data_IF_585796838895
#
_entry.id   IF_585796838895
#
_cell.length_a   1.000
_cell.length_b   1.000
_cell.length_c   1.000
_cell.angle_alpha   90.00
_cell.angle_beta   90.00
_cell.angle_gamma   90.00
#
_symmetry.space_group_name_H-M   'P 1'
#
loop_
_entity.id
_entity.type
_entity.pdbx_description
1 polymer ?
#
# COMPACT_ATOMS: atom_id res chain seq x y z
N UNK A 1 -6.12 -23.58 -24.49
CA UNK A 1 -7.78 -22.69 -23.86
C UNK A 1 -7.43 -21.64 -23.00
N UNK A 2 -6.76 -20.85 -22.57
CA UNK A 2 -7.08 -20.05 -21.41
C UNK A 2 -7.87 -19.02 -21.71
N UNK A 3 -9.05 -18.75 -20.99
CA UNK A 3 -9.74 -17.88 -20.92
C UNK A 3 -9.36 -16.14 -20.77
N UNK A 4 -9.34 -15.59 -21.62
CA UNK A 4 -9.52 -13.95 -21.70
C UNK A 4 -10.81 -13.44 -21.08
N UNK A 5 -10.33 -13.59 -19.64
CA UNK A 5 -11.01 -13.17 -18.55
C UNK A 5 -11.27 -11.12 -18.95
N UNK A 6 -11.80 -11.25 -19.94
CA UNK A 6 -12.56 -10.32 -20.36
C UNK A 6 -13.69 -9.85 -18.79
N UNK A 7 -12.99 -9.28 -18.06
CA UNK A 7 -13.78 -9.11 -16.49
C UNK A 7 -14.12 -7.12 -16.50
N UNK A 8 -15.35 -6.91 -17.15
CA UNK A 8 -15.81 -6.17 -17.13
C UNK A 8 -16.31 -5.59 -15.55
N UNK A 9 -15.55 -4.87 -15.42
CA UNK A 9 -16.01 -4.02 -13.67
C UNK A 9 -16.57 -2.84 -13.88
N UNK A 10 -17.96 -3.45 -13.58
CA UNK A 10 -18.97 -2.20 -13.26
C UNK A 10 -19.14 -1.73 -11.98
N UNK A 11 -18.81 -2.31 -11.15
CA UNK A 11 -18.90 -2.04 -9.30
C UNK A 11 -17.26 -2.69 -9.07
N UNK A 12 -16.70 -1.66 -8.62
CA UNK A 12 -15.40 -1.41 -7.98
C UNK A 12 -15.79 -1.10 -6.61
N UNK A 13 -15.78 -2.05 -5.82
CA UNK A 13 -15.67 -2.24 -4.08
C UNK A 13 -14.68 -3.10 -3.23
N UNK A 14 -13.85 -3.19 -2.60
CA UNK A 14 -13.17 -4.55 -1.78
C UNK A 14 -13.21 -4.19 -0.43
N UNK A 15 -13.13 -5.12 0.39
CA UNK A 15 -13.66 -5.19 1.44
C UNK A 15 -12.72 -6.01 1.71
N UNK A 16 -11.86 -5.76 2.66
CA UNK A 16 -10.73 -6.28 3.85
C UNK A 16 -11.27 -7.12 4.96
N UNK A 17 -11.38 -9.01 4.44
CA UNK A 17 -12.03 -9.32 5.53
C UNK A 17 -10.96 -9.83 6.49
N UNK A 18 -9.79 -9.86 6.42
CA UNK A 18 -8.59 -10.34 7.20
C UNK A 18 -8.26 -9.15 8.11
N UNK A 19 -8.74 -7.90 7.34
CA UNK A 19 -8.53 -6.98 9.23
C UNK A 19 -7.23 -6.64 8.53
N UNK A 20 -5.96 -7.01 8.07
CA UNK A 20 -4.45 -7.09 7.70
C UNK A 20 -4.20 -6.46 6.48
N UNK A 21 -5.21 -6.57 5.43
CA UNK A 21 -4.59 -5.65 4.48
C UNK A 21 -4.62 -4.17 4.26
N UNK A 22 -3.22 -3.93 3.75
CA UNK A 22 -2.73 -2.33 3.97
C UNK A 22 -3.69 -2.02 2.31
N UNK A 23 -3.12 -2.75 1.50
CA UNK A 23 -3.70 -2.15 0.44
C UNK A 23 -4.09 -3.53 -0.80
N UNK A 24 -5.31 -3.03 -1.27
CA UNK A 24 -5.63 -4.02 -2.24
C UNK A 24 -5.20 -3.21 -4.31
N UNK A 25 -5.82 -3.83 -5.03
CA UNK A 25 -5.36 -3.82 -6.14
C UNK A 25 -6.44 -4.26 -6.90
N UNK A 26 -7.00 -3.89 -7.71
CA UNK A 26 -8.10 -4.12 -8.78
C UNK A 26 -7.75 -3.63 -10.30
N UNK A 27 -7.74 -4.98 -10.94
CA UNK A 27 -7.93 -5.72 -10.63
C UNK A 27 -6.57 -6.74 -10.45
N UNK A 28 -6.43 -7.75 -9.98
CA UNK A 28 -5.33 -8.67 -9.09
C UNK A 28 -3.97 -8.83 -10.10
N UNK A 29 -4.40 -8.70 -11.61
CA UNK A 29 -2.92 -8.93 -12.21
C UNK A 29 -3.45 -8.28 -13.82
N UNK A 30 -2.96 -7.39 -14.17
CA UNK A 30 -2.65 -6.39 -15.28
C UNK A 30 -3.23 -5.59 -15.22
N UNK A 31 -4.01 -5.02 -16.35
CA UNK A 31 -4.33 -3.76 -16.74
C UNK A 31 -5.97 -4.21 -17.23
N UNK A 32 -6.68 -3.80 -16.03
CA UNK A 32 -8.07 -4.54 -15.94
C UNK A 32 -9.04 -3.41 -17.02
N UNK A 33 -10.11 -3.94 -17.81
CA UNK A 33 -11.24 -2.60 -18.36
C UNK A 33 -12.04 -2.64 -17.50
N UNK A 34 -11.86 -1.22 -16.98
CA UNK A 34 -12.68 -0.48 -16.29
C UNK A 34 -13.40 -0.19 -17.20
N UNK A 35 -15.14 -0.02 -16.83
CA UNK A 35 -16.06 0.71 -17.73
C UNK A 35 -16.28 2.38 -17.81
N UNK A 36 -16.77 2.86 -18.14
CA UNK A 36 -16.52 4.20 -18.11
C UNK A 36 -18.09 4.25 -17.82
N UNK A 37 -18.10 4.85 -16.35
CA UNK A 37 -19.37 5.35 -15.39
C UNK A 37 -19.41 4.18 -14.45
N UNK A 38 -18.39 3.01 -14.58
CA UNK A 38 -18.79 2.73 -13.29
C UNK A 38 -18.85 3.03 -12.02
N UNK A 39 -19.07 2.24 -11.13
CA UNK A 39 -19.64 2.87 -9.64
C UNK A 39 -18.61 2.45 -9.04
N UNK A 40 -18.13 3.22 -7.64
CA UNK A 40 -16.72 3.34 -6.88
C UNK A 40 -17.34 3.44 -5.74
N UNK A 41 -17.24 2.24 -4.61
CA UNK A 41 -17.52 2.62 -3.32
C UNK A 41 -16.30 2.21 -2.89
N UNK A 42 -15.81 3.26 -1.66
CA UNK A 42 -15.17 3.19 -0.84
C UNK A 42 -15.53 3.50 0.49
N UNK A 43 -15.02 2.58 1.29
CA UNK A 43 -15.47 2.32 2.88
C UNK A 43 -14.76 3.43 3.73
N UNK A 44 -15.40 3.49 4.64
CA UNK A 44 -14.99 4.82 5.58
C UNK A 44 -13.16 4.99 5.88
N UNK A 45 -13.08 3.50 6.44
CA UNK A 45 -11.57 3.08 6.95
C UNK A 45 -10.75 3.39 5.92
N UNK A 46 -11.35 3.81 4.44
CA UNK A 46 -9.95 3.22 2.88
C UNK A 46 -10.17 4.69 2.27
N UNK A 47 -9.23 4.60 1.70
CA UNK A 47 -9.14 5.86 0.57
C UNK A 47 -9.03 4.75 -1.11
N UNK A 48 -9.93 5.31 -2.37
CA UNK A 48 -9.68 4.65 -3.28
C UNK A 48 -8.65 5.33 -4.27
N UNK A 49 -7.36 4.93 -5.00
CA UNK A 49 -6.56 5.50 -5.66
C UNK A 49 -6.68 5.32 -7.14
N UNK A 50 -7.37 5.95 -8.09
CA UNK A 50 -7.78 5.55 -9.19
C UNK A 50 -6.16 6.14 -10.14
N UNK A 51 -5.63 4.99 -10.83
CA UNK A 51 -4.22 5.33 -11.48
C UNK A 51 -4.75 4.78 -13.27
N UNK A 52 -4.38 5.57 -13.98
CA UNK A 52 -4.61 5.41 -15.78
C UNK A 52 -3.48 5.35 -16.34
N UNK A 53 -2.61 4.68 -17.07
CA UNK A 53 -1.82 4.42 -17.76
C UNK A 53 -0.13 4.97 -16.98
N UNK A 54 -0.36 4.55 -16.20
CA UNK A 54 0.49 4.07 -14.89
C UNK A 54 0.97 5.13 -13.97
N UNK A 55 -0.50 6.27 -14.19
CA UNK A 55 0.04 8.02 -13.39
C UNK A 55 -1.19 7.82 -11.86
N UNK A 56 -0.91 8.05 -10.93
CA UNK A 56 -2.39 8.32 -9.59
C UNK A 56 -2.77 9.14 -10.80
N UNK A 57 -3.83 9.26 -11.16
CA UNK A 57 -5.26 10.56 -11.22
C UNK A 57 -5.92 11.07 -10.44
N UNK A 58 -6.19 10.40 -9.34
CA UNK A 58 -7.65 10.93 -8.64
C UNK A 58 -7.45 9.85 -7.26
N UNK A 59 -7.65 10.32 -6.05
CA UNK A 59 -7.70 9.51 -4.89
C UNK A 59 -9.19 9.93 -4.21
N UNK A 60 -10.12 9.07 -3.90
CA UNK A 60 -11.30 9.15 -3.83
C UNK A 60 -11.80 8.73 -2.19
N UNK A 61 -12.06 9.41 -1.50
CA UNK A 61 -11.95 9.28 -0.53
C UNK A 61 -13.64 8.45 0.01
N UNK A 62 -14.08 8.23 1.43
CA UNK A 62 -15.37 7.62 1.30
C UNK A 62 -16.19 8.10 1.18
N UNK A 63 -17.27 6.76 0.83
CA UNK A 63 -18.55 6.61 -0.23
C UNK A 63 -18.52 6.22 -1.45
N UNK A 64 -19.59 6.60 -2.37
CA UNK A 64 -19.85 6.09 -3.55
C UNK A 64 -19.50 7.19 -4.73
N UNK A 65 -19.07 6.73 -5.66
CA UNK A 65 -18.39 7.57 -6.94
C UNK A 65 -18.64 6.98 -7.99
N UNK A 66 -19.41 7.97 -9.02
CA UNK A 66 -19.82 7.51 -10.19
C UNK A 66 -18.16 7.84 -11.22
N UNK A 67 -17.77 6.84 -11.70
CA UNK A 67 -16.05 7.11 -12.54
C UNK A 67 -16.54 7.64 -13.96
N UNK A 68 -16.82 9.47 -13.90
CA UNK A 68 -16.97 10.05 -14.98
C UNK A 68 -15.97 11.36 -15.57
N UNK A 69 -16.37 11.74 -16.29
CA UNK A 69 -15.60 12.85 -16.84
C UNK A 69 -15.52 14.01 -15.77
N UNK A 70 -16.37 14.22 -15.06
CA UNK A 70 -16.92 15.30 -14.21
C UNK A 70 -15.70 15.31 -12.99
N UNK A 71 -15.55 13.81 -12.63
CA UNK A 71 -14.63 13.46 -11.38
C UNK A 71 -13.40 13.19 -11.74
N UNK A 72 -13.06 13.36 -13.01
CA UNK A 72 -11.60 12.32 -13.04
C UNK A 72 -11.23 13.47 -14.51
N UNK A 73 -10.55 14.78 -14.41
CA UNK A 73 -10.00 15.76 -15.67
C UNK A 73 -9.56 14.83 -16.56
N UNK A 74 -8.76 13.65 -16.28
CA UNK A 74 -8.28 13.10 -17.65
C UNK A 74 -9.52 12.22 -18.81
N UNK A 75 -10.33 11.52 -17.59
CA UNK A 75 -11.61 10.88 -18.48
C UNK A 75 -11.94 12.09 -19.43
N UNK A 76 -12.15 13.07 -19.23
CA UNK A 76 -12.60 14.21 -20.06
C UNK A 76 -11.70 13.86 -21.46
N UNK A 77 -10.46 14.37 -21.61
CA UNK A 77 -9.25 14.18 -22.48
C UNK A 77 -9.58 12.92 -23.50
N UNK A 78 -9.97 12.05 -22.49
CA UNK A 78 -10.00 10.56 -23.16
C UNK A 78 -11.43 10.21 -24.01
N UNK A 79 -12.48 10.82 -23.13
CA UNK A 79 -13.75 11.06 -23.89
C UNK A 79 -13.94 11.63 -25.07
N UNK A 80 -13.19 12.64 -25.58
CA UNK A 80 -13.22 13.45 -26.60
C UNK A 80 -12.40 12.93 -27.65
N UNK A 81 -11.81 11.95 -27.66
CA UNK A 81 -12.07 10.80 -28.63
C UNK A 81 -12.66 10.07 -29.26
N UNK A 82 -12.85 10.29 -30.82
CA UNK A 82 -14.18 9.95 -31.46
C UNK A 82 -14.93 8.09 -31.10
N UNK A 83 -13.86 7.47 -30.85
CA UNK A 83 -13.62 6.17 -30.26
C UNK A 83 -14.14 5.43 -28.96
N UNK A 84 -13.61 6.69 -27.97
CA UNK A 84 -13.19 6.52 -26.66
C UNK A 84 -14.38 6.34 -25.73
N UNK A 85 -15.93 6.78 -26.20
CA UNK A 85 -17.24 6.57 -25.28
C UNK A 85 -17.43 5.01 -25.23
N UNK A 86 -17.41 3.85 -26.42
CA UNK A 86 -17.07 2.39 -26.33
C UNK A 86 -16.26 2.07 -26.19
N UNK A 87 -14.93 2.27 -26.00
CA UNK A 87 -13.76 1.52 -25.54
C UNK A 87 -13.65 1.64 -23.85
N UNK A 88 -13.48 0.73 -23.54
CA UNK A 88 -12.77 0.26 -22.03
C UNK A 88 -11.66 0.63 -21.89
N UNK A 89 -11.19 1.49 -21.04
CA UNK A 89 -10.04 2.09 -20.00
C UNK A 89 -9.00 1.11 -19.68
N UNK A 90 -8.65 0.53 -20.11
CA UNK A 90 -7.31 -0.47 -19.19
C UNK A 90 -6.65 0.88 -18.10
N UNK A 91 -6.96 0.77 -16.86
CA UNK A 91 -6.92 1.22 -15.27
C UNK A 91 -7.20 0.30 -14.23
N UNK A 92 -6.41 1.09 -13.38
CA UNK A 92 -5.90 -0.01 -11.87
C UNK A 92 -6.60 0.86 -10.92
N UNK A 93 -7.03 -0.20 -10.03
CA UNK A 93 -7.21 1.03 -9.09
C UNK A 93 -7.51 0.55 -7.74
N UNK A 94 -6.70 1.27 -6.50
CA UNK A 94 -6.13 0.38 -5.41
C UNK A 94 -6.75 1.22 -4.63
N UNK A 95 -7.65 -0.03 -3.35
CA UNK A 95 -8.31 0.60 -2.58
C UNK A 95 -6.75 0.49 -1.56
N UNK A 96 -6.84 1.40 -0.61
CA UNK A 96 -5.69 1.63 0.47
C UNK A 96 -6.08 1.95 2.08
N UNK A 97 -6.20 1.00 2.85
CA UNK A 97 -6.63 1.46 4.25
C UNK A 97 -6.20 2.11 5.08
N UNK A 98 -6.67 3.28 5.89
CA UNK A 98 -6.34 4.67 6.38
C UNK A 98 -6.38 4.43 7.78
N UNK A 99 -7.24 2.92 8.12
CA UNK A 99 -6.57 2.82 9.67
C UNK A 99 -5.50 2.42 10.41
N UNK A 100 -5.22 2.60 11.61
CA UNK A 100 -4.41 2.05 12.27
C UNK A 100 -3.89 0.67 12.21
N UNK A 101 -2.76 0.02 11.78
CA UNK A 101 -2.26 -1.34 12.30
C UNK A 101 -1.88 -1.23 13.48
N UNK A 102 -2.43 -2.13 14.54
CA UNK A 102 -1.72 -2.20 15.82
C UNK A 102 -1.28 -3.44 15.59
N UNK A 103 0.03 -3.11 17.18
CA UNK A 103 0.33 -4.89 17.59
C UNK A 103 1.00 -5.63 16.77
N UNK A 104 2.66 -4.67 15.70
CA UNK A 104 3.22 -5.53 14.79
C UNK A 104 4.24 -5.28 15.42
N UNK A 105 4.79 -6.49 15.32
CA UNK A 105 5.89 -6.95 15.69
C UNK A 105 7.09 -6.38 15.18
N UNK A 106 8.34 -5.96 16.03
CA UNK A 106 9.41 -5.89 15.45
C UNK A 106 11.08 -6.80 16.52
N UNK A 107 11.86 -6.76 15.63
CA UNK A 107 12.88 -7.43 16.60
C UNK A 107 14.31 -7.97 15.86
N UNK A 108 15.76 -8.51 16.86
CA UNK A 108 16.44 -8.71 16.10
C UNK A 108 16.21 -9.95 16.24
N UNK A 109 16.63 -10.72 14.79
CA UNK A 109 16.30 -12.36 14.48
C UNK A 109 17.35 -12.74 15.10
N UNK A 110 18.76 -12.31 15.40
CA UNK A 110 19.64 -13.00 15.32
C UNK A 110 20.07 -12.15 16.57
N UNK A 111 20.81 -12.39 17.85
CA UNK A 111 21.14 -12.01 18.72
C UNK A 111 22.80 -10.64 17.94
N UNK A 112 22.53 -9.49 18.33
CA UNK A 112 23.74 -8.35 17.89
C UNK A 112 24.69 -8.62 18.85
N UNK A 113 25.89 -8.50 18.46
CA UNK A 113 27.68 -8.45 19.11
C UNK A 113 27.37 -6.77 19.86
N UNK A 114 27.92 -6.86 20.92
CA UNK A 114 27.67 -4.93 21.18
C UNK A 114 28.89 -5.56 22.30
N UNK A 115 29.52 -4.43 22.23
CA UNK A 115 31.11 -4.23 23.41
C UNK A 115 30.35 -2.90 24.49
N UNK A 116 30.43 -3.87 25.42
CA UNK A 116 29.81 -3.20 27.10
C UNK A 116 31.47 -2.46 26.81
N UNK A 117 31.45 -1.40 27.96
CA UNK A 117 32.30 -0.90 29.03
C UNK A 117 32.72 -1.83 29.92
N UNK A 118 31.75 -2.31 30.93
CA UNK A 118 31.91 -2.83 32.11
C UNK A 118 31.85 -4.26 31.79
N UNK A 119 30.74 -4.96 30.84
CA UNK A 119 30.89 -5.97 30.89
C UNK A 119 31.53 -6.88 29.96
N UNK A 120 32.27 -6.39 28.94
CA UNK A 120 33.05 -7.07 27.89
C UNK A 120 32.24 -7.23 26.44
N UNK A 121 32.39 -7.99 25.52
CA UNK A 121 31.73 -8.58 24.66
C UNK A 121 30.40 -9.58 24.99
N UNK A 122 29.60 -8.57 24.39
CA UNK A 122 28.21 -9.42 25.24
C UNK A 122 27.24 -9.07 23.77
N UNK A 123 26.08 -10.36 23.99
CA UNK A 123 25.10 -10.80 22.87
C UNK A 123 23.70 -9.92 23.26
N UNK A 124 23.50 -8.85 22.39
CA UNK A 124 21.97 -7.90 22.79
C UNK A 124 20.68 -8.57 21.97
N UNK A 125 19.55 -8.80 22.43
CA UNK A 125 18.11 -9.03 21.59
C UNK A 125 17.68 -7.91 21.71
N UNK A 126 17.04 -7.36 21.38
CA UNK A 126 15.62 -6.25 21.12
C UNK A 126 14.38 -6.73 20.82
N UNK A 127 13.28 -6.75 21.44
CA UNK A 127 11.75 -6.71 20.68
C UNK A 127 10.78 -6.01 21.06
N UNK A 128 9.92 -5.70 20.04
CA UNK A 128 9.00 -4.22 20.54
C UNK A 128 8.30 -4.43 19.84
N UNK A 129 7.07 -3.64 19.63
CA UNK A 129 5.76 -3.58 19.27
C UNK A 129 5.51 -2.27 18.61
N UNK A 130 5.30 -2.15 17.44
CA UNK A 130 5.32 -0.48 16.82
C UNK A 130 3.49 -0.80 16.51
N UNK A 131 2.68 0.52 15.75
CA UNK A 131 1.54 0.72 15.34
C UNK A 131 2.32 1.59 13.67
N UNK A 132 1.38 1.53 13.03
CA UNK A 132 1.41 2.07 11.40
C UNK A 132 -0.21 2.78 10.99
N UNK A 133 0.21 4.08 10.29
CA UNK A 133 -1.38 3.98 9.54
C UNK A 133 -0.44 5.52 8.44
N UNK A 134 -1.37 4.37 7.23
CA UNK A 134 -1.32 5.48 6.03
C UNK A 134 -1.86 6.63 6.52
N UNK A 135 -0.66 7.54 5.87
CA UNK A 135 -1.46 9.20 6.01
C UNK A 135 -1.34 9.61 4.49
N UNK A 136 -0.62 8.96 3.57
CA UNK A 136 -0.38 8.97 1.84
C UNK A 136 -0.89 8.18 1.23
N UNK A 137 -2.35 7.91 0.57
CA UNK A 137 -2.48 6.56 -0.11
C UNK A 137 -1.31 6.78 -1.20
N UNK A 138 -1.61 8.32 -2.17
CA UNK A 138 -0.70 8.16 -3.52
C UNK A 138 0.69 7.81 -3.09
N UNK A 139 1.24 8.57 -2.44
CA UNK A 139 2.87 8.47 -2.22
C UNK A 139 3.22 6.81 -1.91
N UNK A 140 1.88 6.28 -0.71
CA UNK A 140 2.38 4.99 -0.65
C UNK A 140 2.53 3.96 -1.46
N UNK A 141 1.42 4.29 -2.19
CA UNK A 141 1.48 3.42 -3.76
C UNK A 141 2.88 3.48 -4.54
N UNK A 142 3.51 4.62 -4.71
CA UNK A 142 4.16 5.15 -5.76
C UNK A 142 5.74 4.68 -5.37
N UNK A 143 5.91 4.50 -3.92
CA UNK A 143 6.93 4.23 -3.56
C UNK A 143 6.99 2.63 -2.92
N UNK A 144 6.13 2.20 -2.05
CA UNK A 144 5.91 1.03 -1.92
C UNK A 144 5.63 -0.15 -2.77
N UNK A 145 4.28 0.13 -3.49
CA UNK A 145 3.52 -0.73 -4.48
C UNK A 145 4.15 -0.91 -5.48
N UNK A 146 4.45 0.10 -6.23
CA UNK A 146 4.56 0.10 -7.63
C UNK A 146 6.48 -0.34 -7.75
N UNK A 147 7.10 -0.09 -6.65
CA UNK A 147 8.27 0.12 -7.07
C UNK A 147 9.40 -1.61 -6.42
N UNK A 148 8.45 -1.95 -5.29
CA UNK A 148 9.01 -3.46 -4.43
C UNK A 148 7.59 -4.23 -4.58
N UNK A 149 6.32 -4.21 -5.21
CA UNK A 149 5.99 -5.06 -5.68
C UNK A 149 5.44 -5.78 -4.02
N UNK A 150 5.48 -4.55 -2.99
CA UNK A 150 5.09 -5.19 -1.58
C UNK A 150 3.39 -4.52 -1.37
N UNK A 151 2.74 -6.05 -2.31
CA UNK A 151 0.99 -5.70 -1.95
C UNK A 151 0.31 -6.06 -0.52
N UNK A 152 1.47 -6.55 0.15
CA UNK A 152 1.12 -6.90 1.14
C UNK A 152 1.66 -6.51 2.89
N UNK A 153 0.56 -6.52 3.77
CA UNK A 153 1.80 -6.12 5.68
C UNK A 153 2.38 -6.75 5.89
N UNK A 154 2.40 -7.49 5.34
CA UNK A 154 3.43 -8.47 6.20
C UNK A 154 5.17 -8.02 5.69
N UNK A 155 4.82 -7.85 4.23
CA UNK A 155 6.18 -7.49 3.21
C UNK A 155 6.67 -5.70 4.00
N UNK A 156 5.01 -4.84 4.29
CA UNK A 156 5.59 -3.69 4.75
C UNK A 156 6.21 -4.05 6.47
N UNK A 157 6.03 -4.48 7.15
CA UNK A 157 6.14 -4.87 8.19
C UNK A 157 7.46 -5.46 8.18
N UNK A 158 7.68 -6.73 7.33
CA UNK A 158 9.22 -6.85 6.97
C UNK A 158 10.06 -5.72 6.99
N UNK A 159 9.75 -5.22 6.28
CA UNK A 159 10.79 -3.73 5.87
C UNK A 159 11.05 -2.71 6.05
N UNK A 160 9.93 -2.49 7.29
CA UNK A 160 9.73 -1.50 8.69
C UNK A 160 11.10 -2.19 9.71
N UNK A 161 10.64 -3.60 10.10
CA UNK A 161 11.19 -4.46 10.87
C UNK A 161 12.88 -3.94 10.75
N UNK A 162 13.33 -4.77 9.43
CA UNK A 162 14.43 -4.20 8.97
C UNK A 162 15.32 -2.98 8.72
N UNK A 163 14.08 -1.99 8.93
CA UNK A 163 14.68 -0.44 8.97
C UNK A 163 14.93 -0.46 10.81
N UNK A 164 14.22 -0.60 11.08
CA UNK A 164 13.73 -0.52 13.06
C UNK A 164 14.63 -0.88 13.70
N UNK A 165 15.48 -2.04 13.49
CA UNK A 165 16.27 -3.20 13.67
C UNK A 165 18.19 -2.62 13.26
N UNK A 166 17.84 -1.99 12.01
CA UNK A 166 18.87 -1.12 11.90
C UNK A 166 19.30 0.33 12.48
N UNK A 167 18.64 0.72 12.56
CA UNK A 167 18.78 2.34 13.34
C UNK A 167 18.70 2.17 14.92
N UNK A 168 18.16 0.57 15.19
CA UNK A 168 18.44 0.75 16.55
C UNK A 168 19.37 0.11 17.17
N UNK A 169 20.21 -0.58 16.30
CA UNK A 169 21.61 -0.95 16.30
C UNK A 169 22.59 -0.04 16.19
N UNK A 170 22.05 1.07 15.04
CA UNK A 170 23.33 2.27 15.19
C UNK A 170 22.95 3.26 15.97
N UNK A 171 22.41 3.35 16.67
CA UNK A 171 21.65 3.75 17.77
C UNK A 171 22.29 3.17 19.35
N UNK A 172 22.14 2.30 19.08
CA UNK A 172 22.52 1.70 20.82
C UNK A 172 24.49 1.63 20.85
N UNK A 173 25.09 1.42 19.34
CA UNK A 173 26.45 1.36 18.76
C UNK A 173 26.84 2.88 19.48
N UNK A 174 26.08 3.77 18.74
CA UNK A 174 27.28 5.75 19.11
C UNK A 174 26.52 6.34 20.43
N UNK A 175 25.67 5.35 20.68
CA UNK A 175 24.98 5.84 22.22
C UNK A 175 25.17 5.48 23.79
N UNK A 176 24.99 4.17 23.57
CA UNK A 176 25.36 3.48 25.09
C UNK A 176 26.86 3.07 25.44
N UNK A 177 27.60 2.92 26.05
CA UNK A 177 28.52 2.48 26.35
C UNK A 177 28.57 1.58 27.52
N UNK A 178 27.46 1.31 28.30
CA UNK A 178 27.14 0.25 29.17
C UNK A 178 25.14 0.13 28.97
N UNK A 179 25.05 -0.95 29.08
CA UNK A 179 24.01 -1.63 29.79
C UNK A 179 23.10 -1.47 31.18
N UNK A 180 23.88 -1.43 31.95
CA UNK A 180 24.37 -1.53 33.49
C UNK A 180 23.73 0.11 33.72
#
# INVERSE_FOLDING_TARGET
MGSNNLVFLENLEWFDNSGQELVHRLPEEGSGEIKWGAQLTVRESQVGVFFYKGKAVEAFGPGRHTLTTGNIPILTKIASLPWAMSSPLRAEMYFVNMKVFTNLKWGTRDPVAFKDAELGLIRLRAFGVFNIQVVQPVLFINRMVGTQGIFTTEGVEEYINRVIVSRFNDFVGETIDSIL
#
